data_IF_878934636575
#
_entry.id   IF_878934636575
#
_cell.length_a   1.000
_cell.length_b   1.000
_cell.length_c   1.000
_cell.angle_alpha   90.00
_cell.angle_beta   90.00
_cell.angle_gamma   90.00
#
_symmetry.space_group_name_H-M   'P 1'
#
loop_
_entity.id
_entity.type
_entity.pdbx_description
1 polymer ?
#
# COMPACT_ATOMS: atom_id res chain seq x y z
N UNK A 1 -74.70 -33.08 -31.01
CA UNK A 1 -75.07 -31.99 -31.23
C UNK A 1 -74.95 -30.50 -30.23
N UNK A 2 -74.14 -31.37 -29.07
CA UNK A 2 -74.19 -30.65 -28.23
C UNK A 2 -72.43 -30.52 -27.09
N UNK A 3 -72.12 -31.94 -27.46
CA UNK A 3 -70.74 -32.82 -26.81
C UNK A 3 -69.40 -32.34 -27.60
N UNK A 4 -69.29 -32.00 -28.94
CA UNK A 4 -68.37 -31.87 -29.80
C UNK A 4 -67.56 -30.73 -29.93
N UNK A 5 -68.19 -29.75 -29.48
CA UNK A 5 -68.04 -28.35 -29.80
C UNK A 5 -67.19 -27.58 -28.17
N UNK A 6 -66.91 -28.53 -27.39
CA UNK A 6 -66.52 -27.94 -26.15
C UNK A 6 -64.90 -29.00 -26.14
N UNK A 7 -64.55 -29.84 -26.52
CA UNK A 7 -63.40 -30.23 -26.55
C UNK A 7 -62.17 -29.76 -27.11
N UNK A 8 -63.26 -28.97 -28.47
CA UNK A 8 -61.97 -27.98 -29.13
C UNK A 8 -61.99 -26.80 -28.88
N UNK A 9 -62.41 -26.24 -27.97
CA UNK A 9 -62.64 -25.05 -27.49
C UNK A 9 -60.98 -25.28 -25.94
N UNK A 10 -61.07 -26.45 -25.77
CA UNK A 10 -60.25 -26.29 -24.10
C UNK A 10 -58.98 -26.59 -24.59
N UNK A 11 -58.69 -26.84 -25.61
CA UNK A 11 -57.69 -27.31 -26.38
C UNK A 11 -56.73 -26.26 -27.18
N UNK A 12 -57.45 -25.09 -28.43
CA UNK A 12 -57.47 -23.86 -28.55
C UNK A 12 -56.87 -22.78 -26.74
N UNK A 13 -57.91 -22.67 -26.26
CA UNK A 13 -56.99 -22.19 -25.30
C UNK A 13 -55.93 -22.70 -24.30
N UNK A 14 -55.20 -24.08 -24.15
CA UNK A 14 -54.20 -24.01 -23.78
C UNK A 14 -52.99 -24.06 -24.60
N UNK A 15 -53.64 -24.01 -26.27
CA UNK A 15 -52.41 -23.67 -26.86
C UNK A 15 -52.04 -22.25 -27.02
N UNK A 16 -52.79 -21.47 -26.64
CA UNK A 16 -53.08 -19.44 -26.62
C UNK A 16 -52.42 -19.19 -25.51
N UNK A 17 -52.49 -19.76 -24.78
CA UNK A 17 -51.63 -19.86 -23.29
C UNK A 17 -50.41 -20.19 -22.96
N UNK A 18 -50.33 -21.50 -23.46
CA UNK A 18 -48.67 -21.78 -23.48
C UNK A 18 -47.63 -21.46 -24.48
N UNK A 19 -48.01 -20.47 -25.84
CA UNK A 19 -47.09 -19.68 -26.73
C UNK A 19 -46.54 -18.54 -26.08
N UNK A 20 -47.96 -17.17 -25.05
CA UNK A 20 -46.70 -16.44 -24.80
C UNK A 20 -45.85 -16.78 -22.91
N UNK A 21 -46.38 -17.88 -22.83
CA UNK A 21 -45.69 -18.34 -21.60
C UNK A 21 -44.12 -18.45 -21.71
N UNK A 22 -43.79 -19.42 -22.87
CA UNK A 22 -42.24 -19.84 -23.10
C UNK A 22 -41.80 -18.49 -23.74
N UNK A 23 -42.51 -17.54 -24.56
CA UNK A 23 -41.51 -16.47 -24.89
C UNK A 23 -41.20 -15.64 -24.01
N UNK A 24 -41.82 -15.36 -22.60
CA UNK A 24 -41.54 -14.78 -21.53
C UNK A 24 -40.08 -15.46 -20.97
N UNK A 25 -40.21 -16.74 -20.79
CA UNK A 25 -39.33 -17.22 -20.16
C UNK A 25 -37.73 -17.39 -21.27
N UNK A 26 -37.79 -17.08 -22.22
CA UNK A 26 -36.54 -16.58 -23.23
C UNK A 26 -36.31 -15.62 -23.33
N UNK A 27 -36.65 -14.49 -22.46
CA UNK A 27 -36.19 -13.10 -22.20
C UNK A 27 -35.59 -12.63 -20.73
N UNK A 28 -35.90 -13.67 -20.03
CA UNK A 28 -34.73 -14.02 -18.71
C UNK A 28 -33.64 -14.01 -18.59
N UNK A 29 -33.15 -14.12 -19.37
CA UNK A 29 -31.66 -14.76 -19.73
C UNK A 29 -30.93 -14.04 -21.02
N UNK A 30 -31.11 -12.50 -20.79
CA UNK A 30 -30.30 -12.04 -21.30
C UNK A 30 -29.13 -10.31 -19.97
N UNK A 31 -29.08 -11.12 -19.06
CA UNK A 31 -27.92 -10.80 -18.14
C UNK A 31 -26.80 -11.02 -19.12
N UNK A 32 -27.14 -10.54 -19.70
CA UNK A 32 -25.29 -9.85 -20.77
C UNK A 32 -24.46 -9.88 -19.17
N UNK A 33 -23.90 -10.54 -18.76
CA UNK A 33 -22.46 -9.98 -18.18
C UNK A 33 -22.08 -9.14 -18.62
N UNK A 34 -22.68 -7.91 -19.07
CA UNK A 34 -21.77 -6.12 -19.63
C UNK A 34 -20.67 -6.05 -18.58
N UNK A 35 -19.66 -6.78 -18.94
CA UNK A 35 -18.29 -7.01 -17.67
C UNK A 35 -18.09 -5.75 -16.62
N UNK A 36 -17.62 -5.79 -15.53
CA UNK A 36 -17.58 -4.99 -14.82
C UNK A 36 -17.30 -3.61 -15.16
N UNK A 37 -18.13 -2.56 -14.51
CA UNK A 37 -17.70 -1.24 -14.77
C UNK A 37 -16.77 -1.38 -14.42
N UNK A 38 -15.46 -0.75 -15.44
CA UNK A 38 -14.14 -0.87 -15.56
C UNK A 38 -14.64 0.64 -15.11
N UNK A 39 -13.13 1.19 -13.95
CA UNK A 39 -12.66 2.02 -13.13
C UNK A 39 -12.48 2.85 -14.63
N UNK A 40 -13.06 4.03 -14.82
CA UNK A 40 -12.77 5.02 -16.02
C UNK A 40 -11.66 6.14 -15.26
N UNK A 41 -10.90 6.42 -16.64
CA UNK A 41 -10.44 7.77 -16.04
C UNK A 41 -10.89 8.86 -15.79
N UNK A 42 -12.09 8.79 -15.89
CA UNK A 42 -12.55 10.24 -15.31
C UNK A 42 -12.88 9.89 -13.69
N UNK A 43 -13.02 8.73 -13.37
CA UNK A 43 -13.91 8.64 -12.22
C UNK A 43 -12.29 8.24 -11.38
N UNK A 44 -11.48 8.40 -11.89
CA UNK A 44 -9.70 8.34 -11.60
C UNK A 44 -9.42 10.05 -11.35
N UNK A 45 -10.02 10.59 -12.16
CA UNK A 45 -9.46 11.94 -12.06
C UNK A 45 -10.55 12.49 -11.20
N UNK A 46 -11.94 12.42 -11.45
CA UNK A 46 -12.47 12.85 -9.94
C UNK A 46 -12.46 12.29 -8.67
N UNK A 47 -11.81 11.11 -8.41
CA UNK A 47 -11.39 11.02 -7.14
C UNK A 47 -10.10 11.46 -6.50
N UNK A 48 -9.07 12.01 -7.83
CA UNK A 48 -7.67 12.82 -7.57
C UNK A 48 -8.13 14.02 -6.96
N UNK A 49 -9.03 14.37 -7.94
CA UNK A 49 -9.45 15.72 -7.44
C UNK A 49 -10.18 15.98 -6.32
N UNK A 50 -11.13 14.84 -5.80
CA UNK A 50 -11.29 14.94 -4.53
C UNK A 50 -10.25 14.86 -2.98
N UNK A 51 -9.50 13.91 -3.77
CA UNK A 51 -8.07 14.43 -2.43
C UNK A 51 -7.73 15.23 -2.31
N UNK A 52 -6.95 15.84 -3.41
CA UNK A 52 -6.85 17.29 -3.61
C UNK A 52 -7.47 18.11 -2.35
N UNK A 53 -8.86 18.56 -2.84
CA UNK A 53 -9.84 18.92 -1.81
C UNK A 53 -10.03 18.70 -0.28
N UNK A 54 -9.55 17.58 0.16
CA UNK A 54 -9.73 17.34 1.32
C UNK A 54 -7.98 17.34 1.98
N UNK A 55 -6.70 17.16 1.00
CA UNK A 55 -5.65 17.24 1.51
C UNK A 55 -4.87 18.81 2.09
N UNK A 56 -6.08 19.73 0.79
CA UNK A 56 -5.87 21.00 1.54
C UNK A 56 -6.69 21.52 2.76
N UNK A 57 -7.67 20.60 2.77
CA UNK A 57 -8.63 21.08 4.46
C UNK A 57 -7.80 20.47 5.35
N UNK A 58 -7.30 19.10 5.14
CA UNK A 58 -6.18 18.22 6.60
C UNK A 58 -4.84 19.96 6.41
N UNK A 59 -4.56 20.36 5.36
CA UNK A 59 -3.54 21.33 5.54
C UNK A 59 -4.13 22.76 6.48
N UNK A 60 -5.03 23.36 6.38
CA UNK A 60 -5.70 24.11 7.16
C UNK A 60 -5.65 24.19 8.71
N UNK A 61 -6.09 21.98 9.06
CA UNK A 61 -5.96 22.15 10.03
C UNK A 61 -5.03 21.39 11.33
N UNK A 62 -4.03 21.02 10.46
CA UNK A 62 -2.42 20.65 10.71
C UNK A 62 -1.73 21.20 11.31
N UNK A 63 -1.70 21.61 12.50
CA UNK A 63 -0.46 22.36 12.86
C UNK A 63 1.64 22.18 12.23
N UNK A 64 1.94 22.97 12.30
CA UNK A 64 3.28 22.95 11.03
C UNK A 64 4.28 21.66 12.01
N UNK A 65 4.17 21.61 13.11
CA UNK A 65 4.54 20.75 13.67
C UNK A 65 5.00 19.29 13.75
N UNK A 66 3.86 18.94 13.12
CA UNK A 66 3.15 17.54 13.39
C UNK A 66 3.12 16.82 12.26
N UNK A 67 2.89 15.83 11.82
CA UNK A 67 1.78 14.82 11.08
C UNK A 67 0.60 14.29 11.24
N UNK A 68 -0.26 13.92 10.11
CA UNK A 68 -1.34 13.11 10.36
C UNK A 68 -0.95 11.89 10.61
N UNK A 69 -2.27 11.17 11.57
CA UNK A 69 -2.43 10.30 11.92
C UNK A 69 -3.23 8.68 11.80
N UNK A 70 -4.79 9.70 12.39
CA UNK A 70 -6.02 8.85 12.03
C UNK A 70 -6.78 9.97 12.34
N UNK A 71 -7.71 9.59 11.96
CA UNK A 71 -9.06 10.10 12.01
C UNK A 71 -10.05 9.45 13.20
N UNK A 72 -10.91 9.34 14.49
CA UNK A 72 -11.68 8.93 14.99
C UNK A 72 -12.97 9.72 15.19
N UNK A 73 -13.56 9.09 16.42
CA UNK A 73 -14.87 10.13 16.99
C UNK A 73 -14.33 10.76 17.72
N UNK A 74 -12.81 11.12 18.17
CA UNK A 74 -12.17 12.30 18.81
C UNK A 74 -11.18 13.39 18.00
N UNK A 75 -11.62 12.89 16.80
CA UNK A 75 -10.87 13.77 15.44
C UNK A 75 -9.58 13.69 15.20
N UNK A 76 -9.01 14.56 14.55
CA UNK A 76 -7.58 14.48 14.10
C UNK A 76 -6.42 13.85 14.95
N UNK A 77 -5.85 13.22 14.67
CA UNK A 77 -4.78 12.27 15.82
C UNK A 77 -3.46 12.62 14.63
N UNK A 78 -2.59 12.97 15.56
CA UNK A 78 -1.59 13.49 15.18
C UNK A 78 0.39 12.51 15.49
N UNK A 79 1.07 13.15 14.71
CA UNK A 79 1.94 12.37 15.47
C UNK A 79 3.39 12.95 14.97
N UNK A 80 4.65 12.72 15.53
CA UNK A 80 5.81 13.25 15.51
C UNK A 80 6.31 12.28 14.30
N UNK A 81 7.53 12.85 13.50
CA UNK A 81 8.29 11.89 12.37
C UNK A 81 8.77 10.54 12.84
N UNK A 82 8.95 10.13 14.51
CA UNK A 82 9.22 8.68 14.44
C UNK A 82 8.04 8.07 14.32
N UNK A 83 6.59 7.75 14.12
CA UNK A 83 5.63 7.17 13.88
C UNK A 83 5.97 6.67 12.35
N UNK A 84 5.87 5.09 12.49
CA UNK A 84 6.20 4.53 11.30
C UNK A 84 5.33 5.02 9.52
N UNK A 85 4.84 5.51 9.91
CA UNK A 85 3.90 6.03 8.59
C UNK A 85 4.02 7.54 8.52
N UNK A 86 5.00 7.88 9.09
CA UNK A 86 4.87 9.66 9.15
C UNK A 86 5.50 10.05 7.95
N UNK A 87 5.90 8.85 7.11
CA UNK A 87 6.36 9.58 5.24
C UNK A 87 4.82 9.30 4.35
N UNK A 88 3.89 8.86 4.65
CA UNK A 88 2.62 8.62 3.85
C UNK A 88 2.02 10.15 3.78
N UNK A 89 2.05 10.71 4.66
CA UNK A 89 1.23 12.15 4.40
C UNK A 89 1.95 12.69 3.43
N UNK A 90 3.48 12.97 3.55
CA UNK A 90 3.77 13.52 2.52
C UNK A 90 4.30 12.88 0.75
N UNK A 91 4.64 11.79 1.29
CA UNK A 91 4.27 11.02 -0.56
C UNK A 91 3.07 10.98 -0.88
N UNK A 92 2.13 11.13 -0.21
CA UNK A 92 0.69 11.08 -0.80
C UNK A 92 0.64 12.93 -1.61
N UNK A 93 1.21 13.61 -0.70
CA UNK A 93 1.18 15.38 -1.30
C UNK A 93 2.23 15.22 -2.71
N UNK A 94 3.15 14.20 -2.42
CA UNK A 94 3.71 14.38 -3.45
C UNK A 94 3.33 13.39 -5.35
N UNK A 95 2.51 12.76 -4.81
CA UNK A 95 1.81 12.17 -5.94
C UNK A 95 0.56 13.55 -6.32
N UNK A 96 0.01 14.31 -5.57
CA UNK A 96 -0.79 15.22 -5.78
C UNK A 96 -0.32 16.43 -6.63
N UNK A 97 0.78 16.26 -5.95
CA UNK A 97 1.55 17.96 -7.30
C UNK A 97 2.12 16.93 -8.19
N UNK A 98 2.28 15.63 -8.34
CA UNK A 98 2.46 15.09 -9.41
C UNK A 98 1.38 15.27 -10.51
N UNK A 99 0.37 14.77 -10.05
CA UNK A 99 -0.88 14.47 -10.83
C UNK A 99 -1.02 16.12 -11.45
N UNK A 100 -1.33 17.26 -10.58
CA UNK A 100 -1.91 18.30 -10.59
C UNK A 100 -1.09 19.65 -11.03
N UNK A 101 0.40 19.75 -10.71
CA UNK A 101 0.60 20.92 -10.70
C UNK A 101 0.75 21.67 -9.59
N UNK A 102 0.01 22.03 -8.49
CA UNK A 102 -0.28 22.55 -7.74
C UNK A 102 0.85 22.72 -6.68
N UNK A 103 1.35 24.13 -6.68
CA UNK A 103 2.39 24.38 -5.70
C UNK A 103 1.69 24.52 -4.51
N UNK A 104 0.88 24.48 -4.17
CA UNK A 104 0.55 24.75 -2.71
C UNK A 104 0.83 23.09 -2.15
N UNK A 105 0.22 22.12 -3.05
CA UNK A 105 0.99 20.80 -2.56
C UNK A 105 2.04 20.58 -2.54
N UNK A 106 2.93 21.41 -3.62
CA UNK A 106 4.47 20.96 -3.35
C UNK A 106 4.63 21.70 -2.21
N UNK A 107 4.58 22.84 -1.72
CA UNK A 107 5.24 23.48 -0.55
C UNK A 107 4.37 22.54 0.47
N UNK A 108 3.40 22.43 1.13
CA UNK A 108 3.23 21.09 1.95
C UNK A 108 3.91 20.11 2.08
N UNK A 109 4.16 19.22 0.46
CA UNK A 109 4.88 17.69 0.65
C UNK A 109 6.24 18.65 1.22
N UNK A 110 7.08 19.85 0.39
CA UNK A 110 8.21 20.07 1.06
C UNK A 110 8.23 20.24 3.00
N UNK A 111 7.57 21.11 3.23
CA UNK A 111 7.70 21.04 4.41
C UNK A 111 7.21 20.10 5.32
N UNK A 112 6.43 19.15 5.10
CA UNK A 112 6.06 17.64 5.63
C UNK A 112 7.34 17.00 5.56
N UNK A 113 7.58 16.53 4.31
CA UNK A 113 8.98 15.73 3.98
C UNK A 113 10.01 16.37 4.79
N UNK A 114 10.37 17.58 4.97
CA UNK A 114 11.46 17.94 6.15
C UNK A 114 11.64 17.56 7.55
N UNK A 115 10.27 17.58 7.96
CA UNK A 115 9.77 16.88 9.77
C UNK A 115 10.31 15.73 9.86
N UNK A 116 10.66 14.42 8.35
CA UNK A 116 11.00 13.23 8.87
C UNK A 116 12.19 13.41 8.53
N UNK A 117 13.10 14.10 8.32
CA UNK A 117 14.30 13.70 7.76
C UNK A 117 15.32 12.97 9.07
N UNK A 118 15.05 13.64 10.71
CA UNK A 118 15.83 13.08 11.69
C UNK A 118 15.40 11.44 11.91
N UNK A 119 14.75 11.12 11.50
CA UNK A 119 14.29 9.62 10.87
C UNK A 119 15.69 8.57 10.36
N UNK A 120 16.22 9.68 9.13
CA UNK A 120 17.74 8.90 8.77
C UNK A 120 18.66 7.97 9.70
N UNK A 121 18.57 8.37 10.77
CA UNK A 121 19.50 7.89 11.95
C UNK A 121 18.58 6.80 12.78
N UNK A 122 17.16 6.35 12.44
CA UNK A 122 17.09 5.28 13.45
C UNK A 122 17.56 3.79 12.65
N UNK A 123 17.82 3.61 13.97
CA UNK A 123 18.17 2.19 13.45
C UNK A 123 17.99 0.81 14.06
N UNK A 124 16.42 1.11 14.87
CA UNK A 124 15.98 -0.07 15.73
C UNK A 124 14.79 -0.26 15.70
N UNK A 125 14.09 0.03 13.99
CA UNK A 125 12.81 -0.53 13.23
C UNK A 125 13.57 -0.64 11.78
N UNK A 126 12.33 -1.26 11.05
CA UNK A 126 12.27 -1.20 9.68
C UNK A 126 11.92 -0.41 8.68
N UNK A 127 11.24 0.35 9.54
CA UNK A 127 10.00 1.19 8.73
C UNK A 127 10.56 2.53 7.95
N UNK A 128 11.84 2.28 7.56
CA UNK A 128 12.64 3.75 7.20
C UNK A 128 12.37 3.94 5.82
N UNK A 129 12.03 2.20 4.52
CA UNK A 129 11.87 2.51 3.54
C UNK A 129 9.75 3.31 3.64
N UNK A 130 9.37 3.18 4.26
CA UNK A 130 7.90 3.67 4.37
C UNK A 130 7.84 5.36 4.91
N UNK A 131 8.87 5.58 5.86
CA UNK A 131 9.30 6.61 6.40
C UNK A 131 10.20 7.73 5.39
N UNK A 132 11.40 7.36 4.87
CA UNK A 132 12.17 8.13 4.17
C UNK A 132 11.62 7.67 2.67
N UNK A 133 11.69 6.60 2.07
CA UNK A 133 11.04 6.49 0.94
C UNK A 133 9.75 6.73 0.45
N UNK A 134 8.63 6.70 0.91
CA UNK A 134 7.32 7.34 0.50
C UNK A 134 7.43 9.23 0.77
N UNK A 135 8.51 9.75 1.61
CA UNK A 135 8.68 10.73 1.35
C UNK A 135 10.04 11.54 0.83
N UNK A 136 11.06 11.38 0.95
CA UNK A 136 12.37 11.73 0.84
C UNK A 136 12.86 11.08 -0.46
N UNK A 137 12.62 10.25 -0.68
CA UNK A 137 11.82 9.40 -2.34
C UNK A 137 11.26 9.95 -3.38
N UNK A 138 10.11 10.40 -2.94
CA UNK A 138 9.12 11.07 -4.33
C UNK A 138 9.89 12.24 -4.01
N UNK A 139 9.96 12.64 -3.43
CA UNK A 139 10.73 14.58 -3.24
C UNK A 139 11.98 14.18 -3.80
N UNK A 140 13.00 13.28 -4.45
CA UNK A 140 14.09 13.40 -4.76
C UNK A 140 13.75 13.29 -6.18
N UNK A 141 12.68 11.92 -6.39
CA UNK A 141 12.11 11.10 -8.04
C UNK A 141 11.66 12.40 -8.44
N UNK A 142 11.06 13.37 -8.03
CA UNK A 142 10.47 14.70 -8.87
C UNK A 142 10.87 15.98 -8.98
N UNK A 143 12.48 16.22 -8.07
CA UNK A 143 12.59 17.57 -7.97
C UNK A 143 14.15 17.58 -7.78
N UNK A 144 14.92 16.21 -7.75
CA UNK A 144 16.23 15.97 -8.21
C UNK A 144 16.82 16.72 -6.92
N UNK A 145 16.25 17.26 -6.14
CA UNK A 145 17.32 18.04 -4.88
C UNK A 145 18.12 16.91 -4.35
N UNK A 146 19.25 17.32 -4.48
CA UNK A 146 20.66 16.57 -3.61
C UNK A 146 20.36 16.40 -2.32
N UNK A 147 19.96 17.08 -1.61
CA UNK A 147 19.75 17.11 -0.37
C UNK A 147 18.84 15.66 0.23
N UNK A 148 18.02 15.52 -0.78
CA UNK A 148 17.33 14.65 -0.45
C UNK A 148 17.37 13.01 -0.84
N UNK A 149 19.10 13.06 -1.94
CA UNK A 149 19.41 11.93 -1.80
C UNK A 149 20.47 11.95 -0.68
N UNK A 150 21.30 12.71 -0.01
CA UNK A 150 22.00 12.35 1.46
C UNK A 150 21.23 11.85 2.21
N UNK A 151 20.43 12.52 2.64
CA UNK A 151 19.27 11.99 3.20
C UNK A 151 18.69 10.61 3.25
N UNK A 152 18.48 9.84 1.93
CA UNK A 152 17.90 8.86 1.84
C UNK A 152 19.11 7.85 1.74
N UNK A 153 20.63 8.24 0.91
CA UNK A 153 21.76 7.60 1.33
C UNK A 153 22.21 7.11 2.99
N UNK A 154 22.08 7.74 3.72
CA UNK A 154 21.98 7.88 4.99
C UNK A 154 20.88 6.67 5.55
N UNK A 155 19.43 6.93 5.56
CA UNK A 155 18.54 6.11 5.70
C UNK A 155 18.54 4.86 5.57
N UNK A 156 19.23 4.20 4.14
CA UNK A 156 19.44 3.19 3.75
C UNK A 156 20.57 2.72 4.44
N UNK A 157 21.98 3.61 4.84
CA UNK A 157 22.82 2.83 5.44
C UNK A 157 22.23 2.34 6.79
N UNK A 158 21.44 2.92 7.54
CA UNK A 158 20.66 2.82 9.36
C UNK A 158 19.74 1.28 8.48
N UNK A 159 19.02 1.29 7.97
CA UNK A 159 18.41 0.37 7.16
C UNK A 159 19.10 -0.97 7.03
N UNK A 160 20.39 -0.92 6.73
CA UNK A 160 21.12 -2.18 5.91
C UNK A 160 21.85 -2.64 7.41
N UNK A 161 21.35 -1.80 8.87
CA UNK A 161 22.71 -2.35 10.00
C UNK A 161 21.71 -3.29 10.35
N UNK A 162 20.18 -3.24 10.64
CA UNK A 162 19.17 -4.42 10.52
C UNK A 162 19.69 -5.51 10.21
N UNK A 163 20.18 -5.83 9.27
CA UNK A 163 20.54 -7.27 8.25
C UNK A 163 21.37 -7.75 8.82
N UNK A 164 20.88 -9.34 9.47
CA UNK A 164 21.77 -10.52 9.88
C UNK A 164 22.17 -11.75 9.18
N UNK A 165 23.04 -11.25 8.69
CA UNK A 165 24.04 -12.88 7.64
C UNK A 165 23.37 -14.02 7.55
N UNK A 166 23.46 -14.32 8.67
CA UNK A 166 23.21 -15.99 9.50
C UNK A 166 21.03 -15.77 8.78
N UNK A 167 20.89 -14.84 9.72
CA UNK A 167 19.17 -15.46 9.29
C UNK A 167 18.81 -15.07 7.86
N UNK A 168 19.56 -13.71 7.70
CA UNK A 168 18.98 -13.54 5.73
C UNK A 168 18.37 -12.67 5.55
N UNK A 169 18.05 -12.03 6.43
CA UNK A 169 16.75 -11.09 7.06
C UNK A 169 17.38 -9.85 7.70
N UNK A 170 16.11 -8.67 7.98
CA UNK A 170 16.22 -7.88 8.01
C UNK A 170 15.72 -8.00 9.50
N UNK A 171 16.10 -7.57 10.39
CA UNK A 171 15.30 -7.48 11.50
C UNK A 171 14.11 -6.12 11.73
N UNK A 172 12.60 -6.75 11.90
CA UNK A 172 11.76 -5.58 12.23
C UNK A 172 11.37 -4.19 13.31
N UNK A 173 11.51 -5.42 14.43
CA UNK A 173 12.35 -4.20 15.55
C UNK A 173 12.71 -4.89 16.58
N UNK A 174 13.14 -4.32 17.51
CA UNK A 174 13.84 -4.45 18.69
C UNK A 174 13.09 -4.52 20.61
N UNK A 175 11.97 -3.86 19.92
CA UNK A 175 10.86 -4.16 21.40
C UNK A 175 10.52 -5.49 21.72
N UNK A 176 10.61 -6.29 22.52
CA UNK A 176 10.35 -7.63 23.00
C UNK A 176 8.59 -7.77 23.51
N UNK A 177 8.19 -6.77 24.22
CA UNK A 177 7.03 -6.41 24.69
C UNK A 177 6.38 -7.91 25.74
N UNK A 178 5.44 -8.23 25.73
CA UNK A 178 5.33 -9.95 26.48
C UNK A 178 5.43 -10.81 26.09
N UNK A 179 6.65 -11.22 24.57
CA UNK A 179 6.91 -12.12 23.81
C UNK A 179 8.34 -12.26 23.60
N UNK A 180 9.32 -12.88 24.10
CA UNK A 180 10.65 -13.18 23.84
C UNK A 180 11.19 -13.42 22.64
N UNK A 181 11.04 -12.60 21.92
CA UNK A 181 11.41 -12.68 20.01
C UNK A 181 13.11 -12.93 20.08
N UNK A 182 13.12 -13.34 19.36
CA UNK A 182 15.05 -13.29 19.26
C UNK A 182 15.48 -12.24 18.00
N UNK A 183 14.74 -12.68 16.85
CA UNK A 183 15.01 -11.91 15.79
C UNK A 183 13.17 -11.87 14.82
N UNK A 184 12.54 -11.03 15.31
CA UNK A 184 11.51 -10.81 14.62
C UNK A 184 11.38 -10.40 13.41
N UNK A 185 10.89 -11.16 12.15
CA UNK A 185 10.45 -10.59 10.92
C UNK A 185 9.52 -10.18 10.85
N UNK A 186 8.73 -9.70 10.14
CA UNK A 186 7.17 -9.26 9.80
C UNK A 186 7.01 -8.97 7.71
N UNK A 187 5.96 -9.42 7.68
CA UNK A 187 5.72 -9.42 5.88
C UNK A 187 6.17 -7.96 5.56
N UNK A 188 5.32 -6.99 6.16
CA UNK A 188 5.34 -5.65 5.79
C UNK A 188 6.96 -5.30 5.14
N UNK A 189 7.81 -5.52 6.10
CA UNK A 189 9.27 -5.50 5.82
C UNK A 189 9.77 -6.48 4.42
N UNK A 190 9.16 -6.23 3.53
CA UNK A 190 8.73 -6.28 2.19
C UNK A 190 9.05 -5.24 1.56
N UNK A 191 8.27 -4.39 1.97
CA UNK A 191 7.72 -2.90 1.22
C UNK A 191 9.14 -1.76 1.83
N UNK A 192 9.43 -2.52 2.45
CA UNK A 192 11.20 -1.48 3.18
C UNK A 192 12.42 -2.10 2.17
N UNK A 193 12.22 -2.82 1.06
CA UNK A 193 12.97 -3.56 0.22
C UNK A 193 13.29 -2.65 -0.91
N UNK A 194 11.97 -1.96 -1.13
CA UNK A 194 12.53 -0.81 -2.55
C UNK A 194 13.19 0.37 -1.82
N UNK A 195 13.86 0.86 -0.84
CA UNK A 195 14.06 1.69 -0.66
C UNK A 195 15.63 1.20 -0.58
N UNK A 196 16.33 -0.05 -0.11
CA UNK A 196 17.55 -0.70 -0.38
C UNK A 196 17.50 -0.79 -1.89
N UNK A 197 17.25 -1.22 -2.94
CA UNK A 197 17.20 -1.35 -4.05
C UNK A 197 17.40 0.10 -4.71
N UNK A 198 16.66 0.57 -4.46
CA UNK A 198 17.07 2.42 -5.26
C UNK A 198 18.29 2.98 -4.64
N UNK A 199 18.91 2.06 -3.07
CA UNK A 199 20.14 2.85 -2.81
C UNK A 199 21.12 2.17 -3.36
N UNK A 200 21.09 0.79 -3.63
CA UNK A 200 21.86 0.11 -4.27
C UNK A 200 22.59 0.33 -6.04
N UNK A 201 21.61 1.35 -6.30
CA UNK A 201 21.75 1.59 -7.88
C UNK A 201 22.38 3.35 -7.77
N UNK A 202 21.95 3.96 -6.32
CA UNK A 202 22.39 5.59 -6.48
C UNK A 202 23.43 5.85 -5.22
N UNK A 203 23.71 4.88 -4.51
CA UNK A 203 24.78 5.02 -3.49
C UNK A 203 26.27 4.84 -3.93
N UNK A 204 27.05 4.40 -3.43
CA UNK A 204 28.37 4.48 -3.57
C UNK A 204 28.83 2.95 -4.07
N UNK A 205 29.54 2.76 -4.79
CA UNK A 205 29.95 1.51 -5.77
C UNK A 205 30.50 0.60 -4.42
N UNK A 206 30.26 -0.71 -4.60
CA UNK A 206 30.73 -1.97 -4.31
C UNK A 206 29.79 -2.17 -3.07
N UNK A 207 28.38 -1.24 -2.58
CA UNK A 207 27.65 -1.46 -1.17
C UNK A 207 26.63 -2.90 -1.50
N UNK A 208 26.09 -2.98 -0.73
CA UNK A 208 25.56 -4.60 -0.27
C UNK A 208 23.75 -4.58 -0.29
N UNK A 209 23.46 -3.63 -0.16
CA UNK A 209 22.07 -2.99 -0.25
C UNK A 209 20.82 -4.15 -1.54
N UNK A 210 21.30 -4.30 -2.33
CA UNK A 210 21.24 -5.15 -3.34
C UNK A 210 20.53 -7.04 -2.89
N UNK A 211 22.16 -6.95 -2.33
CA UNK A 211 22.18 -8.48 -1.99
C UNK A 211 21.56 -8.37 -0.74
N UNK A 212 21.40 -7.34 0.00
CA UNK A 212 20.29 -7.68 1.48
C UNK A 212 19.07 -7.77 0.97
N UNK A 213 18.45 -7.18 0.34
CA UNK A 213 17.38 -7.06 -0.43
C UNK A 213 17.08 -8.51 -0.88
N UNK A 214 17.68 -8.83 -2.11
CA UNK A 214 17.46 -9.86 -2.16
C UNK A 214 17.20 -11.30 -1.62
N UNK A 215 18.11 -11.56 -0.72
CA UNK A 215 18.55 -12.71 0.52
C UNK A 215 16.87 -12.27 1.75
N UNK A 216 16.77 -11.23 1.92
CA UNK A 216 15.34 -11.08 2.74
C UNK A 216 14.17 -11.12 2.14
N UNK A 217 13.99 -11.14 0.54
CA UNK A 217 12.62 -11.88 -0.44
C UNK A 217 12.60 -13.16 0.13
N UNK A 218 13.87 -13.91 -0.33
CA UNK A 218 14.20 -15.04 -0.84
C UNK A 218 13.77 -16.11 1.06
N UNK A 219 14.46 -15.00 1.84
CA UNK A 219 13.85 -15.68 3.01
C UNK A 219 12.55 -15.87 3.61
N UNK A 220 11.94 -14.18 3.39
CA UNK A 220 10.88 -14.24 3.21
C UNK A 220 9.58 -15.23 2.73
N UNK A 221 9.83 -15.67 1.14
CA UNK A 221 8.88 -16.21 0.31
C UNK A 221 9.29 -17.98 0.60
N UNK A 222 10.24 -18.41 1.30
CA UNK A 222 10.08 -19.53 2.17
C UNK A 222 9.51 -20.10 3.47
N UNK A 223 9.71 -18.58 4.22
CA UNK A 223 8.90 -19.14 5.56
C UNK A 223 7.78 -18.29 5.76
N UNK A 224 7.58 -17.23 5.31
CA UNK A 224 6.61 -16.31 5.41
C UNK A 224 4.91 -17.10 5.13
N UNK A 225 5.07 -17.59 3.88
CA UNK A 225 3.46 -17.88 3.46
C UNK A 225 3.78 -20.10 3.91
N UNK A 226 2.21 -20.10 4.16
CA UNK A 226 1.86 -21.56 4.26
C UNK A 226 1.53 -22.07 2.95
N UNK A 227 1.67 -23.61 3.03
CA UNK A 227 1.36 -24.23 1.53
C UNK A 227 0.39 -23.94 0.34
N UNK A 228 -1.19 -23.05 1.17
CA UNK A 228 -1.92 -22.63 0.62
C UNK A 228 -1.77 -20.74 0.39
N UNK A 229 -0.85 -20.34 0.44
CA UNK A 229 -0.25 -19.20 0.09
C UNK A 229 -0.73 -18.28 0.87
N UNK A 230 -1.73 -18.49 1.91
CA UNK A 230 -1.85 -17.29 2.97
C UNK A 230 -0.39 -17.24 4.04
N UNK A 231 -0.09 -15.46 4.07
CA UNK A 231 0.75 -15.40 4.99
C UNK A 231 0.43 -15.59 6.59
N UNK A 232 1.80 -15.64 7.04
CA UNK A 232 1.79 -15.45 8.64
C UNK A 232 2.41 -13.91 8.87
N UNK A 233 2.37 -13.10 9.67
CA UNK A 233 2.38 -12.11 10.31
C UNK A 233 3.60 -11.42 10.31
N UNK A 234 4.22 -12.32 11.75
CA UNK A 234 5.57 -12.52 11.70
C UNK A 234 6.32 -13.77 12.17
N UNK A 235 7.47 -13.68 11.33
CA UNK A 235 8.44 -15.34 12.02
C UNK A 235 9.42 -14.92 12.45
N UNK A 236 9.80 -15.44 13.78
CA UNK A 236 10.81 -15.34 14.58
C UNK A 236 12.27 -15.94 14.32
N UNK A 237 13.48 -15.81 14.25
CA UNK A 237 14.41 -16.73 13.84
C UNK A 237 15.38 -16.78 14.59
N UNK A 238 16.11 -17.71 14.90
CA UNK A 238 17.26 -18.26 16.26
C UNK A 238 18.03 -17.16 14.89
N UNK A 239 19.11 -16.47 16.03
CA UNK A 239 20.05 -15.65 15.12
C UNK A 239 21.87 -16.25 15.44
N UNK A 240 21.96 -17.68 15.48
CA UNK A 240 22.87 -18.59 14.96
C UNK A 240 22.73 -19.24 13.84
N UNK A 241 21.31 -19.85 13.74
CA UNK A 241 21.40 -20.61 12.67
C UNK A 241 20.70 -19.93 11.35
N UNK A 242 20.14 -19.11 11.55
CA UNK A 242 19.38 -18.69 10.67
C UNK A 242 18.04 -19.91 10.59
N UNK A 243 17.44 -20.24 11.59
CA UNK A 243 16.09 -21.17 11.50
C UNK A 243 15.10 -20.62 11.36
N UNK A 244 13.84 -20.83 11.27
CA UNK A 244 12.54 -20.13 11.31
C UNK A 244 12.10 -20.77 12.31
#
# INVERSE_FOLDING_TARGET
MKHEKVSNLIGLFKRLIIIPVLAIMLGSCNTSLTGSEFFSAQQAKSALDLSIRHYKNLMEQLPDSVLPRTFDNKGLHTTNAYWWCSGFYPGTLWYLYQYSGDTLLKKEAERSTALVEPVKYVTDNHDLGFMLYCSFGNGYRLTKNPVYKDVLLTGAASLATRYNPNVKAIKSWDWHGNRAWSYPVIIDNMMNLEFLLWAADAGPQGNNYEEIAVNHSLTTIKNHFRADYSSYHVIDYDTLTGQA
#
